data_IF_579349062451
#
_entry.id   IF_579349062451
#
_cell.length_a   1.000
_cell.length_b   1.000
_cell.length_c   1.000
_cell.angle_alpha   90.00
_cell.angle_beta   90.00
_cell.angle_gamma   90.00
#
_symmetry.space_group_name_H-M   'P 1'
#
loop_
_entity.id
_entity.type
_entity.pdbx_description
1 polymer ?
#
# COMPACT_ATOMS: atom_id res chain seq x y z
N UNK A 1 -18.22 25.67 -31.58
CA UNK A 1 -18.48 24.55 -31.63
C UNK A 1 -18.76 23.19 -30.43
N UNK A 2 -19.84 22.69 -29.84
CA UNK A 2 -20.23 21.36 -29.00
C UNK A 2 -19.65 20.55 -29.35
N UNK A 3 -19.31 19.44 -29.10
CA UNK A 3 -19.27 18.32 -28.70
C UNK A 3 -20.11 17.10 -28.00
N UNK A 4 -21.13 16.26 -27.84
CA UNK A 4 -21.74 15.25 -27.23
C UNK A 4 -21.02 14.33 -26.65
N UNK A 5 -21.95 14.06 -25.29
CA UNK A 5 -21.29 13.07 -24.58
C UNK A 5 -21.81 11.61 -25.11
N UNK A 6 -21.22 10.74 -24.78
CA UNK A 6 -22.06 9.53 -24.87
C UNK A 6 -21.31 8.28 -23.97
N UNK A 7 -22.27 6.94 -23.87
CA UNK A 7 -21.98 6.48 -22.26
C UNK A 7 -21.50 5.23 -21.91
N UNK A 8 -21.40 5.02 -21.35
CA UNK A 8 -20.88 4.17 -20.22
C UNK A 8 -21.49 2.84 -20.58
N UNK A 9 -21.11 1.57 -20.53
CA UNK A 9 -21.50 0.06 -21.39
C UNK A 9 -20.58 -1.18 -20.18
N UNK A 10 -20.04 -1.32 -19.15
CA UNK A 10 -19.54 -2.71 -18.82
C UNK A 10 -20.96 -2.85 -18.17
N UNK A 11 -20.95 -4.00 -18.64
CA UNK A 11 -22.19 -5.28 -18.60
C UNK A 11 -21.78 -6.55 -18.30
N UNK A 12 -21.84 -7.10 -17.71
CA UNK A 12 -21.82 -8.92 -17.46
C UNK A 12 -20.18 -9.57 -16.47
N UNK A 13 -20.18 -9.67 -15.78
CA UNK A 13 -20.07 -11.13 -15.27
C UNK A 13 -20.21 -11.44 -13.64
N UNK A 14 -20.03 -12.52 -13.51
CA UNK A 14 -20.45 -12.98 -11.94
C UNK A 14 -21.76 -12.63 -10.95
N UNK A 15 -22.73 -13.21 -11.10
CA UNK A 15 -23.95 -14.01 -10.60
C UNK A 15 -23.44 -15.41 -10.26
N UNK A 16 -23.56 -15.49 -9.08
CA UNK A 16 -23.36 -16.89 -8.51
C UNK A 16 -23.34 -16.71 -6.52
N UNK A 17 -24.25 -17.35 -6.27
CA UNK A 17 -24.30 -18.05 -4.53
C UNK A 17 -24.59 -16.88 -3.55
N UNK A 18 -25.41 -16.50 -3.85
CA UNK A 18 -26.08 -16.03 -2.44
C UNK A 18 -27.96 -16.30 -2.51
N UNK A 19 -28.15 -17.62 -1.52
CA UNK A 19 -29.49 -17.54 -0.01
C UNK A 19 -29.19 -18.81 0.44
N UNK A 20 -28.95 -19.11 1.64
CA UNK A 20 -30.19 -18.73 2.53
C UNK A 20 -31.04 -20.18 2.94
N UNK A 21 -31.53 -20.07 4.24
CA UNK A 21 -31.41 -20.71 5.32
C UNK A 21 -33.07 -21.62 5.85
N UNK A 22 -32.99 -22.68 6.52
CA UNK A 22 -33.77 -23.30 7.62
C UNK A 22 -34.98 -23.62 7.47
N UNK A 23 -35.78 -24.57 8.08
CA UNK A 23 -36.84 -24.93 8.32
C UNK A 23 -37.01 -26.32 7.79
N UNK A 24 -38.00 -27.31 8.52
CA UNK A 24 -38.18 -27.48 9.91
C UNK A 24 -39.07 -28.95 9.88
N UNK A 25 -38.85 -29.72 11.41
CA UNK A 25 -39.63 -31.02 11.58
C UNK A 25 -39.26 -32.19 10.80
N UNK A 26 -39.57 -33.11 11.12
CA UNK A 26 -40.63 -33.86 11.92
C UNK A 26 -39.75 -35.30 12.74
N UNK A 27 -40.32 -36.01 13.91
CA UNK A 27 -41.00 -37.13 14.51
C UNK A 27 -40.82 -38.63 13.78
N UNK A 28 -39.90 -39.42 14.76
CA UNK A 28 -40.29 -40.84 14.35
C UNK A 28 -39.96 -41.47 15.50
N UNK A 29 -41.30 -42.36 16.37
CA UNK A 29 -41.20 -42.96 17.48
C UNK A 29 -40.65 -44.63 17.41
N UNK A 30 -40.48 -45.38 18.30
CA UNK A 30 -40.56 -47.07 18.48
C UNK A 30 -40.09 -47.33 19.78
N UNK A 31 -41.09 -47.47 21.10
CA UNK A 31 -40.87 -48.41 22.02
C UNK A 31 -39.90 -49.31 22.93
N UNK A 32 -40.16 -49.85 23.70
CA UNK A 32 -40.90 -50.32 24.99
C UNK A 32 -39.85 -51.85 26.03
N UNK A 33 -40.55 -51.65 27.11
CA UNK A 33 -41.21 -51.07 28.33
C UNK A 33 -41.39 -51.84 29.95
N UNK A 34 -41.54 -51.95 30.67
CA UNK A 34 -42.20 -52.40 32.12
C UNK A 34 -40.84 -53.35 32.68
N UNK A 35 -41.21 -53.45 33.77
CA UNK A 35 -41.77 -53.18 35.26
C UNK A 35 -40.67 -53.63 36.62
N UNK A 36 -40.86 -52.54 37.36
CA UNK A 36 -41.94 -53.09 38.68
C UNK A 36 -41.85 -54.31 39.67
N UNK A 37 -41.07 -54.35 40.93
CA UNK A 37 -41.54 -54.97 41.80
C UNK A 37 -40.89 -54.82 42.97
N UNK A 38 -41.29 -55.24 44.28
CA UNK A 38 -41.27 -54.39 45.44
C UNK A 38 -40.69 -54.88 46.88
N UNK A 39 -40.44 -54.09 47.71
CA UNK A 39 -40.83 -54.28 49.20
C UNK A 39 -39.00 -55.55 49.82
N UNK A 40 -39.11 -54.47 51.69
CA UNK A 40 -38.48 -55.38 52.45
C UNK A 40 -36.91 -55.64 52.48
N UNK A 41 -36.82 -55.05 53.26
CA UNK A 41 -36.69 -54.84 54.72
C UNK A 41 -35.08 -54.95 55.84
N UNK A 42 -35.58 -54.70 57.16
CA UNK A 42 -34.44 -54.65 58.13
C UNK A 42 -33.22 -53.94 58.18
N UNK A 43 -33.28 -52.77 59.48
CA UNK A 43 -32.57 -52.00 59.59
C UNK A 43 -31.09 -52.99 60.34
N UNK A 44 -29.97 -52.92 59.92
CA UNK A 44 -28.89 -53.20 60.86
C UNK A 44 -27.77 -52.04 59.81
N UNK A 45 -27.44 -50.84 61.48
CA UNK A 45 -26.31 -50.89 61.73
C UNK A 45 -25.13 -51.20 62.40
N UNK A 46 -24.07 -51.59 60.88
CA UNK A 46 -22.64 -51.57 61.48
C UNK A 46 -21.79 -50.29 60.93
N UNK A 47 -21.09 -50.48 61.85
CA UNK A 47 -19.66 -48.99 61.32
C UNK A 47 -18.78 -49.57 61.22
N UNK A 48 -18.05 -49.27 59.65
CA UNK A 48 -17.03 -49.81 59.17
C UNK A 48 -16.35 -48.72 58.30
N UNK A 49 -15.15 -48.20 58.34
CA UNK A 49 -14.51 -47.12 58.19
C UNK A 49 -13.98 -48.01 56.99
N UNK A 50 -14.22 -48.05 55.45
CA UNK A 50 -13.28 -48.62 54.49
C UNK A 50 -13.65 -47.34 53.52
N UNK A 51 -12.16 -46.60 53.24
CA UNK A 51 -11.92 -45.63 52.23
C UNK A 51 -12.29 -46.40 51.00
N UNK A 52 -13.15 -46.54 50.18
CA UNK A 52 -12.64 -46.84 48.53
C UNK A 52 -12.32 -45.88 48.03
N UNK A 53 -10.49 -46.41 47.75
CA UNK A 53 -10.00 -46.13 46.27
C UNK A 53 -10.65 -46.85 45.32
N UNK A 54 -11.47 -45.10 44.71
CA UNK A 54 -12.13 -44.86 43.66
C UNK A 54 -10.40 -45.38 42.75
N UNK A 55 -10.50 -46.30 41.48
CA UNK A 55 -9.46 -46.52 40.40
C UNK A 55 -9.88 -45.08 39.73
N UNK A 56 -8.27 -44.47 40.32
CA UNK A 56 -9.04 -43.11 38.98
C UNK A 56 -8.22 -43.43 37.55
N UNK A 57 -8.97 -43.79 36.50
CA UNK A 57 -9.21 -43.84 35.65
C UNK A 57 -7.76 -43.46 34.77
N UNK A 58 -6.80 -43.88 34.52
CA UNK A 58 -5.32 -43.04 33.69
C UNK A 58 -6.09 -42.06 32.87
N UNK A 59 -5.83 -40.84 33.06
CA UNK A 59 -6.05 -39.97 32.14
C UNK A 59 -5.60 -40.00 30.74
N UNK A 60 -4.48 -40.23 30.99
CA UNK A 60 -3.21 -40.54 29.26
C UNK A 60 -4.41 -41.65 28.54
N UNK A 61 -5.03 -42.48 28.90
CA UNK A 61 -5.90 -42.78 27.64
C UNK A 61 -6.81 -42.39 26.87
N UNK A 62 -7.57 -41.06 27.77
CA UNK A 62 -8.64 -39.99 27.16
C UNK A 62 -7.51 -38.91 25.75
N UNK A 63 -7.76 -39.61 24.78
CA UNK A 63 -7.70 -38.92 23.42
C UNK A 63 -7.95 -37.25 23.76
N UNK A 64 -8.82 -37.06 24.40
CA UNK A 64 -9.50 -35.60 24.97
C UNK A 64 -8.25 -34.83 25.41
N UNK A 65 -6.91 -35.29 26.23
CA UNK A 65 -6.11 -34.35 26.32
C UNK A 65 -4.69 -34.18 25.22
N UNK A 66 -5.02 -34.85 23.97
CA UNK A 66 -4.19 -34.79 22.87
C UNK A 66 -4.87 -33.40 21.79
N UNK A 67 -6.19 -33.63 21.91
CA UNK A 67 -7.15 -32.97 20.81
C UNK A 67 -6.69 -31.47 21.06
N UNK A 68 -6.78 -30.92 22.70
CA UNK A 68 -6.38 -29.59 22.70
C UNK A 68 -5.32 -28.90 22.19
N UNK A 69 -3.89 -29.95 22.41
CA UNK A 69 -2.50 -29.56 22.11
C UNK A 69 -2.30 -29.15 20.73
N UNK A 70 -2.54 -30.56 19.88
CA UNK A 70 -3.50 -30.72 18.52
C UNK A 70 -4.20 -29.38 17.69
N UNK A 71 -5.28 -28.67 18.51
CA UNK A 71 -5.41 -27.86 18.10
C UNK A 71 -4.75 -26.81 18.58
N UNK A 72 -4.22 -26.52 19.35
CA UNK A 72 -3.19 -25.42 19.53
C UNK A 72 -2.15 -25.10 18.49
N UNK A 73 -1.54 -26.44 18.35
CA UNK A 73 -0.03 -26.19 17.42
C UNK A 73 -0.93 -26.07 16.10
N UNK A 74 -1.86 -26.63 15.83
CA UNK A 74 -2.37 -26.23 14.32
C UNK A 74 -2.35 -24.42 14.07
N UNK A 75 -3.20 -24.00 15.15
CA UNK A 75 -3.51 -22.44 15.80
C UNK A 75 -2.47 -21.64 15.56
N UNK A 76 -1.48 -22.04 16.00
CA UNK A 76 -0.26 -21.44 16.02
C UNK A 76 0.89 -21.78 15.12
N UNK A 77 0.56 -23.10 14.49
CA UNK A 77 1.04 -23.01 13.32
C UNK A 77 0.65 -22.43 11.99
N UNK A 78 -0.95 -22.46 12.02
CA UNK A 78 -1.63 -21.24 11.17
C UNK A 78 -1.21 -19.65 11.51
N UNK A 79 -1.01 -19.08 12.65
CA UNK A 79 -0.24 -17.81 12.72
C UNK A 79 0.61 -17.82 12.28
N UNK A 80 1.51 -19.18 12.47
CA UNK A 80 2.98 -18.76 11.93
C UNK A 80 3.29 -18.58 9.93
N UNK A 81 2.66 -19.72 10.01
CA UNK A 81 2.59 -19.88 8.41
C UNK A 81 1.39 -19.00 7.38
N UNK A 82 0.11 -18.33 8.31
CA UNK A 82 -0.39 -17.05 7.43
C UNK A 82 0.62 -16.09 8.46
N UNK A 83 1.57 -15.34 7.95
CA UNK A 83 1.47 -14.47 8.42
C UNK A 83 -0.12 -13.47 7.71
N UNK A 84 -0.75 -13.30 9.06
CA UNK A 84 -2.19 -12.05 8.54
C UNK A 84 -1.79 -10.95 7.65
N UNK A 85 -2.22 -11.59 6.18
CA UNK A 85 -2.25 -10.68 4.70
C UNK A 85 -3.70 -9.39 5.00
N UNK A 86 -3.52 -8.69 6.80
CA UNK A 86 -4.24 -7.84 6.99
C UNK A 86 -4.60 -6.62 6.04
N UNK A 87 -5.30 -7.15 5.04
CA UNK A 87 -5.32 -6.67 4.34
C UNK A 87 -4.54 -6.17 3.47
N UNK A 88 -4.78 -7.05 1.69
CA UNK A 88 -3.32 -5.87 0.41
C UNK A 88 -3.90 -4.52 1.49
N UNK A 89 -3.45 -3.63 2.02
CA UNK A 89 -3.75 -2.47 2.41
C UNK A 89 -3.37 -2.00 1.02
N UNK A 90 -4.09 -1.14 0.50
CA UNK A 90 -4.52 -0.33 -1.00
C UNK A 90 -3.01 0.85 -0.41
N UNK A 91 -1.46 0.87 -0.94
CA UNK A 91 -0.91 1.62 -0.18
C UNK A 91 -1.72 3.24 -0.61
N UNK A 92 -1.87 4.18 0.85
CA UNK A 92 -2.58 5.32 1.05
C UNK A 92 -1.91 6.57 0.35
N UNK A 93 -1.32 6.32 -1.11
CA UNK A 93 -0.46 7.49 -1.61
C UNK A 93 -1.27 8.66 -1.57
N UNK A 94 -2.54 9.01 -0.23
CA UNK A 94 -2.74 10.63 -0.08
C UNK A 94 -1.86 11.12 1.00
N UNK A 95 -1.36 10.39 1.61
CA UNK A 95 -0.71 10.74 3.29
C UNK A 95 0.60 11.92 2.90
N UNK A 96 1.00 11.70 1.69
CA UNK A 96 2.52 12.50 1.46
C UNK A 96 1.74 13.91 1.30
N UNK A 97 1.03 14.49 1.74
CA UNK A 97 0.30 16.12 2.01
C UNK A 97 0.34 16.40 3.44
N UNK A 98 1.70 16.52 3.95
CA UNK A 98 1.71 17.13 5.39
C UNK A 98 0.56 18.53 5.73
N UNK A 99 0.71 19.40 4.91
CA UNK A 99 -0.48 20.15 5.25
C UNK A 99 -0.83 20.85 3.78
N UNK A 100 -2.28 21.32 3.77
CA UNK A 100 -2.75 21.87 2.98
C UNK A 100 -2.02 22.92 2.08
N UNK A 101 -2.26 23.07 0.79
CA UNK A 101 -1.46 24.54 -0.02
C UNK A 101 -2.51 25.72 0.60
N UNK A 102 -1.29 26.58 0.62
CA UNK A 102 -1.61 27.94 0.99
C UNK A 102 -1.47 28.10 3.01
N UNK A 103 -1.50 26.86 3.61
CA UNK A 103 -1.14 26.92 4.62
C UNK A 103 -0.34 27.86 5.89
N UNK A 104 -0.48 28.44 6.48
CA UNK A 104 0.20 29.15 7.27
C UNK A 104 1.83 28.41 7.56
N UNK A 105 3.12 29.02 7.11
CA UNK A 105 4.25 28.57 7.42
C UNK A 105 4.73 27.74 8.79
N UNK A 106 3.90 28.74 9.87
CA UNK A 106 3.67 28.28 11.33
C UNK A 106 3.25 27.29 11.59
N UNK A 107 1.86 27.25 11.11
CA UNK A 107 1.16 25.97 11.77
C UNK A 107 1.35 24.37 10.50
N UNK A 108 2.35 24.70 9.31
CA UNK A 108 2.57 23.90 9.22
C UNK A 108 3.52 23.16 9.44
N UNK A 109 5.27 24.12 10.05
CA UNK A 109 6.21 23.49 10.54
C UNK A 109 6.03 23.28 12.50
N UNK A 110 5.00 23.91 12.75
CA UNK A 110 4.43 22.99 14.20
C UNK A 110 3.61 21.82 13.63
N UNK A 111 2.95 21.09 12.31
CA UNK A 111 2.86 19.56 12.58
C UNK A 111 3.93 18.61 12.07
N UNK A 112 5.37 19.58 11.91
CA UNK A 112 6.26 18.72 10.72
C UNK A 112 6.70 18.63 10.02
N UNK A 113 5.98 19.52 9.30
CA UNK A 113 6.25 19.85 7.87
C UNK A 113 7.11 21.08 7.24
N UNK A 114 7.65 20.71 5.71
CA UNK A 114 8.53 21.65 4.92
C UNK A 114 7.85 22.16 3.91
N UNK A 115 8.13 23.45 3.69
CA UNK A 115 7.59 23.81 2.31
C UNK A 115 8.43 23.17 1.23
N UNK A 116 8.44 22.42 -0.07
CA UNK A 116 9.08 22.12 -1.32
C UNK A 116 9.00 23.30 -2.10
N UNK A 117 9.93 24.51 -2.52
CA UNK A 117 9.91 25.25 -3.31
C UNK A 117 9.64 24.46 -4.94
N UNK A 118 9.53 23.00 -5.18
CA UNK A 118 9.71 22.68 -6.33
C UNK A 118 8.39 22.05 -6.84
N UNK A 119 7.48 21.51 -5.87
CA UNK A 119 6.29 21.07 -5.91
C UNK A 119 5.40 22.61 -5.26
N UNK A 120 5.46 23.59 -4.69
CA UNK A 120 4.79 24.13 -4.13
C UNK A 120 3.39 23.46 -3.10
N UNK A 121 3.89 22.98 -2.63
CA UNK A 121 3.39 21.39 -1.16
C UNK A 121 3.89 21.84 0.06
N UNK A 122 3.42 21.29 0.93
CA UNK A 122 3.83 21.24 2.23
C UNK A 122 4.17 19.12 2.46
N UNK A 123 5.32 19.00 2.91
CA UNK A 123 5.95 17.50 2.97
C UNK A 123 6.18 17.38 4.47
N UNK A 124 5.98 16.22 4.78
CA UNK A 124 6.56 15.55 6.02
C UNK A 124 7.64 15.89 5.89
N UNK A 125 9.12 16.50 6.92
CA UNK A 125 9.71 16.83 7.40
C UNK A 125 10.86 16.22 7.08
N UNK A 126 10.80 14.23 7.51
CA UNK A 126 11.19 13.55 7.55
C UNK A 126 11.60 13.50 5.66
N UNK A 127 11.32 13.04 5.17
CA UNK A 127 11.13 12.17 3.52
C UNK A 127 11.56 13.91 2.78
N UNK A 128 11.18 14.99 3.20
CA UNK A 128 11.62 16.19 2.30
C UNK A 128 13.73 16.68 3.09
N UNK A 129 13.68 15.78 4.13
CA UNK A 129 15.00 16.35 5.00
C UNK A 129 15.96 15.01 4.21
N UNK A 130 15.54 14.06 3.59
CA UNK A 130 16.33 13.06 3.27
C UNK A 130 17.20 13.36 2.38
N UNK A 131 18.50 12.94 2.25
CA UNK A 131 19.68 13.45 2.23
C UNK A 131 19.86 13.86 0.46
N UNK A 132 19.53 12.68 0.06
CA UNK A 132 19.11 12.11 -1.24
C UNK A 132 17.91 13.35 -2.18
N UNK A 133 16.61 13.39 -1.31
CA UNK A 133 15.53 14.37 -1.38
C UNK A 133 16.51 15.77 -1.85
N UNK A 134 16.77 16.13 -0.61
CA UNK A 134 17.95 17.94 -0.56
C UNK A 134 18.83 17.69 -2.05
N UNK A 135 19.53 16.69 -2.26
CA UNK A 135 20.37 16.88 -3.36
C UNK A 135 19.62 16.99 -4.88
N UNK A 136 18.55 16.20 -4.71
CA UNK A 136 17.35 16.57 -6.01
C UNK A 136 16.97 17.71 -6.20
N UNK A 137 16.62 18.23 -4.96
CA UNK A 137 16.26 19.74 -4.89
C UNK A 137 17.17 20.53 -5.66
N UNK A 138 18.55 20.35 -5.10
CA UNK A 138 19.15 21.30 -5.34
C UNK A 138 19.57 21.00 -6.77
N UNK A 139 19.82 19.90 -7.43
CA UNK A 139 19.96 19.97 -9.09
C UNK A 139 18.61 20.87 -9.67
N UNK A 140 17.39 20.52 -9.10
CA UNK A 140 16.33 21.41 -9.73
C UNK A 140 16.50 22.77 -9.93
N UNK A 141 17.34 23.67 -8.55
CA UNK A 141 17.07 24.83 -8.44
C UNK A 141 18.66 25.12 -9.11
N UNK A 142 19.35 24.51 -9.33
CA UNK A 142 20.57 25.19 -10.22
C UNK A 142 20.09 25.14 -11.67
N UNK A 143 19.20 24.55 -12.07
CA UNK A 143 18.57 24.71 -13.78
C UNK A 143 17.85 25.92 -13.48
N UNK A 144 17.86 26.94 -12.58
CA UNK A 144 17.17 27.75 -12.66
C UNK A 144 18.32 29.02 -12.65
N UNK A 145 17.90 30.25 -12.42
CA UNK A 145 16.67 30.95 -11.41
C UNK A 145 15.29 30.91 -12.42
N UNK A 146 14.19 30.62 -11.23
CA UNK A 146 12.70 30.28 -11.52
C UNK A 146 11.99 31.85 -11.08
N UNK A 147 12.02 32.74 -12.05
CA UNK A 147 11.14 33.30 -11.95
C UNK A 147 9.15 33.08 -11.71
N UNK A 148 8.53 33.14 -10.80
CA UNK A 148 7.00 32.81 -11.20
C UNK A 148 6.25 34.33 -10.45
N UNK A 149 5.23 33.78 -11.23
CA UNK A 149 4.61 35.12 -11.03
C UNK A 149 2.61 34.46 -10.62
N UNK A 150 2.04 35.74 -9.81
CA UNK A 150 0.82 35.33 -9.83
C UNK A 150 0.19 35.22 -10.94
N UNK A 151 0.54 36.05 -11.57
CA UNK A 151 -0.68 36.53 -12.79
C UNK A 151 0.44 35.39 -14.14
N UNK A 152 -0.79 35.83 -15.34
CA UNK A 152 -0.42 35.28 -16.95
C UNK A 152 0.38 36.02 -17.35
N UNK A 153 0.42 37.31 -17.34
CA UNK A 153 1.30 38.05 -17.87
C UNK A 153 2.66 38.48 -17.39
N UNK A 154 3.26 37.76 -16.41
CA UNK A 154 4.76 37.98 -15.98
C UNK A 154 4.42 39.19 -15.21
N UNK A 155 3.54 39.97 -14.55
CA UNK A 155 3.68 41.04 -14.23
C UNK A 155 4.13 41.23 -12.67
N UNK A 156 3.41 40.29 -11.56
CA UNK A 156 3.28 40.36 -10.52
C UNK A 156 4.43 38.82 -10.05
N UNK A 157 5.35 39.16 -9.88
CA UNK A 157 6.70 37.64 -9.68
C UNK A 157 6.13 37.31 -7.71
N UNK A 158 6.06 36.56 -8.01
CA UNK A 158 6.09 35.97 -6.23
C UNK A 158 8.10 35.85 -5.90
N UNK A 159 7.95 36.33 -4.44
CA UNK A 159 8.97 36.19 -3.93
C UNK A 159 9.50 35.07 -3.51
N UNK A 160 10.88 34.64 -3.74
CA UNK A 160 11.13 33.51 -3.69
C UNK A 160 11.19 32.72 -2.11
N UNK A 161 10.80 33.61 -0.98
CA UNK A 161 10.76 33.64 0.40
C UNK A 161 9.39 33.12 0.54
N UNK A 162 8.31 32.74 -0.49
CA UNK A 162 7.17 32.56 -0.90
C UNK A 162 6.59 30.97 0.15
N UNK A 163 6.29 31.42 1.17
CA UNK A 163 5.98 29.38 1.21
C UNK A 163 4.64 29.32 1.34
N UNK A 164 3.18 30.32 1.05
CA UNK A 164 1.89 30.58 1.26
C UNK A 164 1.49 30.01 0.08
N UNK A 165 2.10 29.29 -0.98
CA UNK A 165 1.54 29.68 -2.06
C UNK A 165 0.11 28.23 -2.77
N UNK A 166 -0.45 28.61 -3.76
CA UNK A 166 -1.32 27.75 -4.00
C UNK A 166 -1.33 27.38 -5.10
N UNK A 167 -0.79 28.28 -6.07
CA UNK A 167 -0.24 28.14 -7.36
C UNK A 167 0.14 29.39 -7.61
N UNK A 168 1.27 29.00 -9.12
CA UNK A 168 1.59 30.18 -9.42
C UNK A 168 2.07 30.02 -10.98
N UNK A 169 1.95 30.86 -12.08
CA UNK A 169 2.65 30.80 -13.17
C UNK A 169 3.34 30.82 -13.32
N UNK A 170 4.40 29.96 -14.09
CA UNK A 170 5.96 29.14 -14.11
C UNK A 170 6.19 29.48 -15.69
N UNK A 171 7.12 29.21 -16.22
CA UNK A 171 7.54 29.15 -17.35
C UNK A 171 7.27 28.02 -18.18
N UNK A 172 7.88 27.69 -18.97
CA UNK A 172 7.46 26.24 -20.14
C UNK A 172 8.47 25.55 -19.35
N UNK A 173 10.11 25.93 -19.28
CA UNK A 173 11.17 25.58 -18.98
C UNK A 173 11.12 25.08 -17.45
N UNK A 174 10.88 26.14 -16.79
CA UNK A 174 10.19 25.69 -15.45
C UNK A 174 9.37 24.44 -15.09
N UNK A 175 8.71 24.33 -15.97
CA UNK A 175 7.17 23.54 -15.53
C UNK A 175 7.81 21.68 -16.74
N UNK A 176 8.53 22.20 -17.42
CA UNK A 176 9.21 20.61 -17.89
C UNK A 176 10.40 20.13 -17.30
N UNK A 177 11.35 21.06 -16.46
CA UNK A 177 12.03 20.28 -15.66
C UNK A 177 11.45 19.94 -14.35
N UNK A 178 10.41 20.90 -13.73
CA UNK A 178 9.50 20.29 -12.90
C UNK A 178 9.02 18.84 -13.08
N UNK A 179 8.49 18.63 -14.45
CA UNK A 179 7.98 16.82 -14.68
C UNK A 179 8.80 16.12 -14.35
N UNK A 180 10.15 16.71 -15.45
CA UNK A 180 11.34 15.71 -15.09
C UNK A 180 11.73 15.17 -13.46
N UNK A 181 12.15 16.16 -12.33
CA UNK A 181 12.47 16.11 -11.39
C UNK A 181 11.25 15.75 -10.18
N UNK A 182 10.15 15.98 -10.40
CA UNK A 182 8.83 15.09 -10.10
C UNK A 182 9.13 14.11 -9.99
N UNK A 183 8.92 13.15 -11.45
CA UNK A 183 8.74 11.93 -11.41
C UNK A 183 10.20 11.21 -10.96
N UNK A 184 11.32 11.61 -10.86
CA UNK A 184 12.64 11.39 -9.99
C UNK A 184 12.39 11.03 -8.85
N UNK A 185 11.78 12.76 -7.84
CA UNK A 185 11.75 12.14 -6.44
C UNK A 185 10.51 11.38 -5.71
N UNK A 186 9.21 11.26 -6.84
CA UNK A 186 8.33 10.23 -7.01
C UNK A 186 8.92 8.47 -6.79
N UNK A 187 10.02 8.19 -7.37
CA UNK A 187 10.70 7.13 -7.38
C UNK A 187 11.57 6.90 -6.43
N UNK A 188 12.52 7.93 -6.07
CA UNK A 188 13.06 8.47 -4.65
C UNK A 188 12.50 8.43 -3.61
N UNK A 189 10.95 8.53 -2.88
CA UNK A 189 10.70 8.48 -1.95
C UNK A 189 9.63 6.96 -1.63
N UNK A 190 9.43 6.68 -3.01
CA UNK A 190 9.35 4.71 -2.37
C UNK A 190 10.18 4.51 -2.42
N UNK A 191 11.09 4.50 -2.87
CA UNK A 191 12.61 3.26 -3.02
C UNK A 191 13.12 3.71 -1.30
N UNK A 192 12.77 4.85 -0.75
CA UNK A 192 13.49 5.06 0.62
C UNK A 192 12.35 4.81 1.95
N UNK A 193 10.50 4.06 0.98
CA UNK A 193 9.67 3.41 1.75
C UNK A 193 9.04 5.00 2.68
N UNK A 194 9.06 5.85 1.79
CA UNK A 194 7.80 6.91 1.89
C UNK A 194 7.14 7.21 1.15
N UNK A 195 5.68 7.25 1.54
CA UNK A 195 4.76 7.54 0.28
C UNK A 195 4.66 9.15 -0.95
N UNK A 196 4.47 8.09 -2.05
CA UNK A 196 4.64 9.19 -3.07
C UNK A 196 4.31 10.34 -2.80
N UNK A 197 5.32 11.26 -3.45
CA UNK A 197 4.82 12.51 -3.09
C UNK A 197 3.78 13.71 -4.24
N UNK A 198 3.18 12.39 -4.99
CA UNK A 198 2.21 13.03 -5.85
C UNK A 198 1.70 11.65 -6.18
N UNK A 199 0.25 11.71 -6.31
CA UNK A 199 -1.02 10.97 -6.94
C UNK A 199 -0.70 10.40 -8.25
N UNK A 200 -0.87 9.00 -8.62
CA UNK A 200 -0.58 8.71 -10.48
C UNK A 200 -1.19 9.47 -11.21
N UNK A 201 -2.12 10.48 -11.18
CA UNK A 201 -2.91 11.21 -12.13
C UNK A 201 -1.93 12.44 -12.40
N UNK A 202 -0.90 12.75 -11.43
CA UNK A 202 0.04 13.79 -11.67
C UNK A 202 1.24 12.95 -12.31
N UNK A 203 1.66 11.67 -12.21
CA UNK A 203 2.53 11.28 -12.63
C UNK A 203 1.84 10.69 -14.86
N UNK A 204 0.35 10.45 -15.08
CA UNK A 204 0.17 10.93 -16.35
C UNK A 204 0.50 11.96 -16.98
N UNK A 205 0.29 13.02 -16.06
CA UNK A 205 0.33 14.49 -16.24
C UNK A 205 1.61 14.78 -17.14
N UNK A 206 2.46 14.22 -16.01
CA UNK A 206 4.12 14.62 -16.22
C UNK A 206 4.77 13.91 -17.77
N UNK A 207 4.20 12.72 -17.11
CA UNK A 207 5.13 11.66 -18.52
C UNK A 207 4.36 12.23 -19.95
N UNK A 208 3.08 12.54 -19.82
CA UNK A 208 2.39 12.94 -21.36
C UNK A 208 3.23 14.91 -21.52
N UNK A 209 3.16 15.52 -20.88
CA UNK A 209 3.80 16.97 -20.80
C UNK A 209 4.53 16.51 -21.69
N UNK A 210 5.49 15.88 -20.94
CA UNK A 210 7.38 16.04 -21.37
C UNK A 210 7.05 15.40 -22.88
N UNK A 211 6.66 13.99 -22.98
CA UNK A 211 6.14 14.03 -24.50
C UNK A 211 5.34 15.05 -25.28
N UNK A 212 4.57 15.61 -25.02
CA UNK A 212 3.79 16.78 -25.93
C UNK A 212 4.85 18.06 -26.17
N UNK A 213 5.68 17.94 -25.23
CA UNK A 213 7.18 19.14 -25.36
C UNK A 213 7.98 18.49 -26.40
N UNK A 214 8.22 17.15 -26.26
CA UNK A 214 9.08 16.61 -27.17
C UNK A 214 8.45 16.75 -28.82
N UNK A 215 7.16 15.99 -28.68
CA UNK A 215 6.35 16.03 -30.45
C UNK A 215 5.84 17.08 -31.06
N UNK A 216 5.94 17.97 -30.05
CA UNK A 216 5.60 19.52 -30.65
C UNK A 216 6.73 20.38 -31.29
N UNK A 217 7.98 20.21 -31.03
CA UNK A 217 9.65 20.32 -31.42
C UNK A 217 10.14 19.24 -31.83
N UNK A 218 9.64 18.18 -32.43
CA UNK A 218 10.99 17.10 -32.44
C UNK A 218 12.67 17.11 -32.49
N UNK A 219 13.42 16.65 -32.42
CA UNK A 219 14.87 16.42 -32.80
C UNK A 219 14.51 16.13 -33.94
N UNK A 220 16.05 16.14 -34.87
CA UNK A 220 16.27 16.14 -36.14
C UNK A 220 16.41 14.70 -36.21
N UNK A 221 16.76 13.80 -35.59
CA UNK A 221 17.01 12.43 -35.63
C UNK A 221 15.75 11.73 -34.57
N UNK A 222 14.53 12.19 -34.33
CA UNK A 222 13.65 11.10 -33.51
C UNK A 222 12.94 10.13 -34.17
N UNK A 223 12.73 10.05 -35.60
CA UNK A 223 12.47 9.04 -36.04
C UNK A 223 13.87 7.73 -36.84
N UNK A 224 15.21 8.21 -36.09
CA UNK A 224 16.35 7.30 -36.15
C UNK A 224 16.32 5.83 -35.48
N UNK A 225 16.95 5.25 -36.16
CA UNK A 225 17.21 3.82 -35.39
C UNK A 225 17.64 4.24 -34.19
N UNK A 226 17.56 4.16 -33.03
CA UNK A 226 18.25 4.13 -31.47
C UNK A 226 18.21 2.70 -30.92
N UNK A 227 19.42 2.40 -29.94
CA UNK A 227 19.55 1.11 -28.88
C UNK A 227 17.95 1.53 -27.79
N UNK A 228 18.05 0.44 -27.37
CA UNK A 228 16.99 0.40 -26.27
C UNK A 228 17.63 0.83 -24.99
N UNK A 229 18.85 0.98 -24.71
CA UNK A 229 19.59 1.30 -24.00
C UNK A 229 19.81 2.71 -23.84
N UNK A 230 19.75 3.29 -22.88
CA UNK A 230 20.26 4.73 -22.61
C UNK A 230 21.85 5.01 -22.70
N UNK A 231 22.67 5.48 -23.25
CA UNK A 231 23.93 5.86 -22.35
C UNK A 231 24.03 6.98 -21.74
N UNK A 232 23.39 7.06 -20.61
CA UNK A 232 23.06 7.91 -19.49
C UNK A 232 22.26 7.19 -18.13
N UNK A 233 22.82 7.51 -16.99
CA UNK A 233 24.06 7.91 -16.71
C UNK A 233 24.90 7.38 -16.88
N UNK A 234 26.13 7.75 -16.79
CA UNK A 234 27.60 7.10 -17.40
C UNK A 234 27.44 6.12 -16.36
N UNK A 235 27.59 5.70 -15.03
CA UNK A 235 27.52 4.84 -14.24
C UNK A 235 26.26 4.53 -13.61
N UNK A 236 25.32 3.47 -14.23
CA UNK A 236 23.59 2.66 -13.82
C UNK A 236 24.57 2.31 -12.90
N UNK A 237 22.94 2.24 -11.92
CA UNK A 237 23.16 1.40 -10.73
C UNK A 237 23.17 -0.25 -11.60
N UNK A 238 23.83 -1.19 -11.39
CA UNK A 238 24.28 -2.51 -12.04
C UNK A 238 22.92 -3.63 -10.74
N UNK A 239 21.80 -3.43 -11.55
CA UNK A 239 20.90 -4.47 -10.56
C UNK A 239 21.20 -5.70 -11.08
N UNK A 240 21.29 -6.91 -10.17
CA UNK A 240 21.49 -8.24 -10.30
C UNK A 240 20.47 -9.07 -10.27
N UNK A 241 19.67 -9.65 -11.76
CA UNK A 241 18.53 -10.01 -11.34
C UNK A 241 18.78 -11.60 -10.42
N UNK A 242 17.58 -11.74 -9.82
CA UNK A 242 17.27 -13.03 -9.17
C UNK A 242 17.14 -14.41 -9.76
N UNK A 243 18.04 -14.50 -11.08
CA UNK A 243 18.20 -15.28 -12.35
C UNK A 243 19.25 -15.64 -12.68
N UNK A 244 19.22 -17.23 -12.80
CA UNK A 244 20.23 -17.92 -13.19
C UNK A 244 20.88 -17.49 -14.77
N UNK A 245 21.50 -16.51 -14.85
CA UNK A 245 21.77 -15.85 -16.60
C UNK A 245 22.88 -16.77 -16.77
N UNK A 246 24.08 -16.93 -15.83
CA UNK A 246 25.69 -17.65 -15.99
C UNK A 246 25.26 -18.72 -16.46
N UNK A 247 24.17 -19.73 -15.92
CA UNK A 247 23.12 -20.83 -16.89
C UNK A 247 22.97 -20.84 -18.32
N UNK A 248 22.12 -19.79 -18.28
CA UNK A 248 21.40 -19.46 -19.73
C UNK A 248 22.29 -18.83 -20.83
N UNK A 249 23.95 -18.35 -20.44
CA UNK A 249 24.37 -17.83 -21.28
C UNK A 249 24.27 -16.19 -21.61
N UNK A 250 23.69 -15.61 -20.28
CA UNK A 250 22.80 -14.25 -20.54
C UNK A 250 23.69 -13.35 -19.50
N UNK A 251 23.85 -11.76 -19.83
CA UNK A 251 23.74 -11.16 -18.49
C UNK A 251 23.25 -11.24 -17.33
N UNK A 252 23.68 -11.17 -16.40
CA UNK A 252 23.53 -10.91 -15.09
C UNK A 252 23.53 -9.58 -14.37
N UNK A 253 23.23 -8.40 -15.62
CA UNK A 253 23.57 -6.85 -15.20
C UNK A 253 22.48 -6.45 -16.20
N UNK A 254 21.20 -6.04 -15.23
CA UNK A 254 20.40 -4.55 -16.16
C UNK A 254 20.81 -3.29 -15.58
N UNK A 255 20.89 -2.56 -16.16
CA UNK A 255 21.31 -1.15 -16.38
C UNK A 255 19.08 -0.39 -16.15
#
# INVERSE_FOLDING_TARGET
MMMPSGPSNQGEKYALLKDETEGESSEGEASRSASVDQESGVVKVKKDRQITWQTLDPAWKSWYLFVPLGLIFIILSGLAFFPSCEKCHTPDTSGYVCAPNGALPKIARDRGCEFDTMSFKWYPKEAYNHADNQALLKEFHAQGPWHRYYDKGGKHEIPPTSEVLTAGWVTRKEHTFHCMYTLRQTHLWLINGYDAPWNYTHTIHCTKYLMDTILENPPKDFDVLSVHGTPWPEHPDVVKPYYPCKHEGLSCESW
#
